data_IF_689145508430
#
_entry.id   IF_689145508430
#
_cell.length_a   1.000
_cell.length_b   1.000
_cell.length_c   1.000
_cell.angle_alpha   90.00
_cell.angle_beta   90.00
_cell.angle_gamma   90.00
#
_symmetry.space_group_name_H-M   'P 1'
#
loop_
_entity.id
_entity.type
_entity.pdbx_description
1 polymer ?
#
# COMPACT_ATOMS: atom_id res chain seq x y z
N UNK A 1 9.60 -29.62 1.14
CA UNK A 1 8.34 -29.79 1.25
C UNK A 1 8.01 -29.01 0.35
N UNK A 2 7.54 -28.65 -1.00
CA UNK A 2 6.85 -28.15 -1.98
C UNK A 2 6.25 -27.47 -1.51
N UNK A 3 5.56 -25.97 -1.57
CA UNK A 3 4.70 -25.27 -1.07
C UNK A 3 3.55 -25.44 -2.26
N UNK A 4 2.26 -25.94 -2.10
CA UNK A 4 1.27 -26.18 -2.65
C UNK A 4 1.14 -24.32 -3.42
N UNK A 5 1.26 -24.10 -4.62
CA UNK A 5 0.70 -23.18 -5.14
C UNK A 5 -0.86 -23.07 -5.47
N UNK A 6 -1.34 -21.78 -4.59
CA UNK A 6 -2.47 -21.11 -3.98
C UNK A 6 -2.58 -20.29 -5.49
N UNK A 7 -2.99 -20.67 -6.44
CA UNK A 7 -2.94 -19.31 -7.54
C UNK A 7 -3.98 -18.55 -7.31
N UNK A 8 -4.54 -17.70 -6.45
CA UNK A 8 -5.08 -16.57 -5.82
C UNK A 8 -4.01 -15.88 -4.73
N UNK A 9 -3.37 -14.99 -5.20
CA UNK A 9 -1.96 -14.31 -4.32
C UNK A 9 -3.44 -13.27 -3.86
N UNK A 10 -3.37 -12.70 -2.66
CA UNK A 10 -4.13 -11.52 -2.66
C UNK A 10 -3.53 -10.27 -2.93
N UNK A 11 -4.31 -9.32 -3.04
CA UNK A 11 -4.05 -8.10 -3.41
C UNK A 11 -2.74 -7.51 -1.92
N UNK A 12 -3.28 -7.98 -1.18
CA UNK A 12 -2.11 -7.78 0.59
C UNK A 12 -0.98 -8.35 0.58
N UNK A 13 -0.91 -9.74 0.21
CA UNK A 13 0.21 -10.53 0.05
C UNK A 13 1.13 -10.35 -1.10
N UNK A 14 0.53 -9.51 -2.28
CA UNK A 14 1.45 -9.03 -3.51
C UNK A 14 2.04 -8.16 -2.65
N UNK A 15 1.61 -7.11 -1.84
CA UNK A 15 2.51 -5.97 -1.56
C UNK A 15 3.39 -6.22 -0.89
N UNK A 16 3.40 -7.16 0.35
CA UNK A 16 4.00 -7.36 1.27
C UNK A 16 5.51 -8.20 0.40
N UNK A 17 5.17 -9.13 -0.55
CA UNK A 17 6.34 -9.73 -1.24
C UNK A 17 7.14 -8.38 -1.63
N UNK A 18 6.30 -7.58 -2.67
CA UNK A 18 7.03 -6.44 -2.99
C UNK A 18 7.79 -5.29 -2.39
N UNK A 19 7.49 -5.31 -0.88
CA UNK A 19 8.05 -4.89 0.56
C UNK A 19 8.36 -5.61 1.20
N UNK A 20 9.34 -6.54 0.91
CA UNK A 20 10.30 -7.45 1.64
C UNK A 20 9.28 -7.80 3.29
N UNK A 21 8.16 -8.25 2.89
CA UNK A 21 7.19 -8.65 3.92
C UNK A 21 6.87 -8.05 4.63
N UNK A 22 6.84 -6.54 4.41
CA UNK A 22 6.81 -5.64 5.72
C UNK A 22 5.62 -4.45 4.83
N UNK A 23 4.45 -4.81 5.20
CA UNK A 23 3.50 -3.75 5.21
C UNK A 23 3.74 -2.49 5.64
N UNK A 24 4.44 -2.32 6.91
CA UNK A 24 5.06 -0.62 7.04
C UNK A 24 5.83 0.32 6.16
N UNK A 25 6.60 -0.49 5.25
CA UNK A 25 7.66 -0.48 4.13
C UNK A 25 6.58 0.06 3.07
N UNK A 26 5.42 -0.78 3.19
CA UNK A 26 4.64 -0.39 1.73
C UNK A 26 3.78 1.06 1.91
N UNK A 27 3.42 1.07 3.21
CA UNK A 27 2.56 2.50 3.86
C UNK A 27 3.63 3.84 3.51
N UNK A 28 5.12 3.42 3.46
CA UNK A 28 6.15 4.63 3.29
C UNK A 28 6.70 4.84 2.63
N UNK A 29 6.43 4.07 1.39
CA UNK A 29 6.50 3.69 0.13
C UNK A 29 5.40 4.84 -0.39
N UNK A 30 3.68 4.66 0.24
CA UNK A 30 2.88 5.34 -0.60
C UNK A 30 3.05 6.79 -0.46
N UNK A 31 3.58 7.26 0.68
CA UNK A 31 4.06 8.52 1.33
C UNK A 31 5.12 9.28 0.24
N UNK A 32 5.71 8.19 0.02
CA UNK A 32 6.72 8.38 -1.25
C UNK A 32 6.14 8.87 -2.30
N UNK A 33 5.60 8.13 -2.80
CA UNK A 33 4.92 8.31 -3.80
C UNK A 33 3.40 9.08 -4.66
N UNK A 34 2.91 9.62 -3.10
CA UNK A 34 2.23 10.88 -2.88
C UNK A 34 3.13 11.83 -3.08
N UNK A 35 3.78 11.83 -1.96
CA UNK A 35 4.55 13.29 -2.33
C UNK A 35 5.16 13.44 -3.92
N UNK A 36 6.07 12.49 -4.21
CA UNK A 36 6.56 12.20 -5.56
C UNK A 36 5.55 12.91 -6.83
N UNK A 37 4.27 12.20 -6.47
CA UNK A 37 3.04 12.96 -7.61
C UNK A 37 3.07 14.65 -7.42
N UNK A 38 3.01 15.03 -6.53
CA UNK A 38 2.91 16.47 -6.55
C UNK A 38 3.87 17.17 -7.56
N UNK A 39 5.39 16.73 -7.87
CA UNK A 39 6.04 16.87 -8.23
C UNK A 39 6.04 16.60 -10.21
N UNK A 40 4.88 15.92 -10.85
CA UNK A 40 4.68 15.67 -11.93
C UNK A 40 3.85 16.53 -12.90
N UNK A 41 4.71 16.94 -14.07
CA UNK A 41 4.32 18.24 -14.99
C UNK A 41 2.83 18.15 -15.17
N UNK A 42 2.48 19.91 -14.87
CA UNK A 42 1.07 19.62 -14.58
C UNK A 42 -0.10 19.67 -16.02
N UNK A 43 1.17 19.32 -17.23
CA UNK A 43 0.31 18.99 -18.78
C UNK A 43 -0.04 17.27 -18.55
N UNK A 44 0.81 16.70 -17.67
CA UNK A 44 0.79 15.01 -17.29
C UNK A 44 -0.80 14.63 -17.09
N UNK A 45 -1.29 15.48 -16.07
CA UNK A 45 -2.65 15.09 -15.20
C UNK A 45 -3.53 16.69 -14.66
N UNK A 46 -4.22 16.45 -15.13
CA UNK A 46 -5.71 17.52 -14.74
C UNK A 46 -5.94 17.69 -13.29
N UNK A 47 -5.75 18.78 -12.82
CA UNK A 47 -5.67 19.18 -10.89
C UNK A 47 -6.86 18.12 -10.66
N UNK A 48 -8.20 17.89 -11.20
CA UNK A 48 -9.31 16.80 -10.77
C UNK A 48 -8.40 15.29 -10.78
N UNK A 49 -7.49 14.85 -11.49
CA UNK A 49 -7.20 13.86 -11.95
C UNK A 49 -5.50 14.02 -10.45
N UNK A 50 -5.14 14.73 -10.67
CA UNK A 50 -4.16 14.64 -9.02
C UNK A 50 -4.89 14.67 -7.61
N UNK A 51 -6.10 15.27 -7.69
CA UNK A 51 -6.62 14.62 -6.73
C UNK A 51 -7.25 13.81 -6.09
N UNK A 52 -8.25 12.52 -7.04
CA UNK A 52 -8.05 11.88 -7.39
C UNK A 52 -7.11 10.71 -7.03
N UNK A 53 -6.02 10.69 -7.85
CA UNK A 53 -5.28 9.90 -7.44
C UNK A 53 -4.19 9.63 -6.32
N UNK A 54 -4.39 10.91 -5.80
CA UNK A 54 -3.97 10.94 -3.99
C UNK A 54 -4.86 11.18 -3.59
N UNK A 55 -5.94 11.05 -3.33
CA UNK A 55 -7.06 10.44 -2.00
C UNK A 55 -6.81 8.86 -2.35
N UNK A 56 -6.76 8.15 -3.49
CA UNK A 56 -7.19 6.76 -3.36
C UNK A 56 -5.97 6.32 -3.09
N UNK A 57 -4.62 6.67 -3.04
CA UNK A 57 -3.47 6.37 -2.67
C UNK A 57 -3.61 6.56 -1.52
N UNK A 58 -3.85 7.81 -0.43
CA UNK A 58 -4.19 7.64 0.97
C UNK A 58 -5.16 6.50 1.38
N UNK A 59 -6.13 6.70 0.80
CA UNK A 59 -7.21 5.69 1.07
C UNK A 59 -6.38 4.37 1.18
N UNK A 60 -5.97 3.84 0.23
CA UNK A 60 -4.77 2.45 0.51
C UNK A 60 -4.08 2.64 1.38
N UNK A 61 -3.40 3.35 1.77
CA UNK A 61 -2.00 3.49 2.77
C UNK A 61 -3.36 3.27 3.73
N UNK A 62 -4.49 4.36 4.11
CA UNK A 62 -5.04 4.24 5.53
C UNK A 62 -5.64 2.59 5.65
N UNK A 63 -6.00 1.81 4.41
CA UNK A 63 -6.49 0.70 4.72
C UNK A 63 -5.31 -0.49 4.83
N UNK A 64 -4.56 -0.51 4.32
CA UNK A 64 -2.96 -1.01 4.62
C UNK A 64 -3.05 -1.03 6.33
N UNK A 65 -2.44 0.25 6.66
CA UNK A 65 -2.08 0.82 8.07
C UNK A 65 -3.34 -0.24 8.90
N UNK A 66 -4.17 0.13 8.87
CA UNK A 66 -5.30 -0.71 9.77
C UNK A 66 -5.04 -2.29 9.73
N UNK A 67 -4.80 -2.74 8.79
CA UNK A 67 -4.37 -3.89 8.83
C UNK A 67 -3.20 -4.53 9.78
N UNK A 68 -2.23 -4.07 9.19
CA UNK A 68 -1.08 -4.12 10.31
C UNK A 68 -1.23 -3.87 11.21
N UNK A 69 -2.23 -3.04 12.06
CA UNK A 69 -1.73 -2.39 13.37
C UNK A 69 -3.14 -3.44 14.09
N UNK A 70 -4.09 -4.21 13.44
CA UNK A 70 -4.55 -4.92 13.73
C UNK A 70 -4.01 -6.60 13.93
N UNK A 71 -3.41 -7.15 12.98
CA UNK A 71 -2.28 -7.85 13.26
C UNK A 71 -1.09 -7.91 14.64
N UNK A 72 -0.72 -6.57 14.36
CA UNK A 72 -0.25 -6.13 15.79
C UNK A 72 -0.73 -6.50 17.20
N UNK A 73 -2.21 -6.32 17.04
CA UNK A 73 -2.84 -6.25 18.30
C UNK A 73 -3.07 -8.05 18.66
N UNK A 74 -3.39 -8.71 17.25
CA UNK A 74 -3.47 -9.99 17.46
C UNK A 74 -2.82 -10.69 18.03
N UNK A 75 -1.48 -10.37 17.59
CA UNK A 75 -0.12 -10.77 18.02
C UNK A 75 -0.22 -10.74 19.79
N UNK A 76 -0.54 -9.55 19.69
CA UNK A 76 -0.04 -9.25 21.24
C UNK A 76 -1.11 -9.40 22.27
N UNK A 77 -2.22 -10.32 22.01
CA UNK A 77 -2.93 -11.15 22.60
C UNK A 77 -3.07 -12.46 22.95
N UNK A 78 -2.50 -12.66 21.62
CA UNK A 78 -1.77 -14.70 22.19
C UNK A 78 -0.55 -14.74 22.81
#
# INVERSE_FOLDING_TARGET
>A
MPKTHSTHITLLSYFEECHEEDLLSFTQWLDKAIYMFHYLPTDAFSETERQNVCHVLMELKEAVLKIHIDDLKNIAHS
#
